data_IF_912092839646
#
_entry.id   IF_912092839646
#
_cell.length_a   1.000
_cell.length_b   1.000
_cell.length_c   1.000
_cell.angle_alpha   90.00
_cell.angle_beta   90.00
_cell.angle_gamma   90.00
#
_symmetry.space_group_name_H-M   'P 1'
#
loop_
_entity.id
_entity.type
_entity.pdbx_description
1 polymer ?
2 non-polymer ?
3 non-polymer ?
4 non-polymer ?
5 water ?
#
# COMPACT_ATOMS: atom_id res chain seq x y z
N UNK A 12 17.99 -1.82 -14.95
CA UNK A 12 16.92 -0.92 -14.58
C UNK A 12 16.82 -0.74 -13.06
N UNK A 13 16.46 0.47 -12.65
CA UNK A 13 16.08 0.68 -11.26
C UNK A 13 14.97 -0.29 -10.91
N UNK A 14 15.07 -0.89 -9.73
CA UNK A 14 14.06 -1.83 -9.23
C UNK A 14 13.47 -1.23 -7.97
N UNK A 15 12.19 -0.90 -8.00
CA UNK A 15 11.50 -0.26 -6.89
C UNK A 15 10.68 -1.33 -6.17
N UNK A 16 11.07 -1.63 -4.93
CA UNK A 16 10.47 -2.72 -4.17
C UNK A 16 9.38 -2.18 -3.26
N UNK A 17 8.14 -2.44 -3.66
CA UNK A 17 6.93 -1.97 -2.99
C UNK A 17 6.33 -3.12 -2.23
N UNK A 18 5.89 -2.85 -1.00
CA UNK A 18 5.16 -3.82 -0.18
C UNK A 18 3.79 -3.27 0.15
N UNK A 19 2.75 -4.08 -0.12
CA UNK A 19 1.39 -3.76 0.26
C UNK A 19 1.14 -4.29 1.66
N UNK A 20 0.69 -3.43 2.56
CA UNK A 20 0.36 -3.82 3.93
C UNK A 20 -1.02 -3.26 4.26
N UNK A 21 -1.61 -3.83 5.28
CA UNK A 21 -2.94 -3.45 5.72
C UNK A 21 -3.69 -4.68 6.16
N UNK A 22 -4.75 -4.47 6.94
CA UNK A 22 -5.51 -5.60 7.48
C UNK A 22 -6.37 -6.26 6.40
N UNK A 23 -7.07 -7.31 6.80
CA UNK A 23 -7.76 -8.15 5.84
C UNK A 23 -8.89 -7.43 5.14
N UNK A 24 -9.02 -7.70 3.85
CA UNK A 24 -10.16 -7.26 3.08
C UNK A 24 -10.16 -5.81 2.68
N UNK A 25 -9.05 -5.09 2.91
CA UNK A 25 -9.01 -3.66 2.63
C UNK A 25 -8.84 -3.36 1.15
N UNK A 26 -8.29 -4.29 0.38
CA UNK A 26 -8.07 -4.11 -1.04
C UNK A 26 -6.62 -4.21 -1.47
N UNK A 27 -5.74 -4.81 -0.68
CA UNK A 27 -4.34 -4.94 -1.09
C UNK A 27 -4.25 -5.69 -2.42
N UNK A 28 -4.91 -6.84 -2.52
CA UNK A 28 -4.82 -7.62 -3.75
C UNK A 28 -5.57 -6.96 -4.89
N UNK A 29 -6.76 -6.42 -4.61
CA UNK A 29 -7.52 -5.76 -5.67
C UNK A 29 -6.74 -4.58 -6.24
N UNK A 30 -6.07 -3.81 -5.39
CA UNK A 30 -5.27 -2.69 -5.88
C UNK A 30 -4.11 -3.22 -6.73
N UNK A 31 -3.43 -4.25 -6.25
CA UNK A 31 -2.28 -4.80 -6.97
C UNK A 31 -2.70 -5.34 -8.31
N UNK A 32 -3.82 -6.07 -8.37
CA UNK A 32 -4.25 -6.70 -9.61
C UNK A 32 -4.84 -5.71 -10.59
N UNK A 33 -5.46 -4.64 -10.10
CA UNK A 33 -5.88 -3.55 -10.96
C UNK A 33 -4.66 -2.88 -11.59
N UNK A 34 -3.64 -2.61 -10.77
CA UNK A 34 -2.44 -2.01 -11.32
C UNK A 34 -1.76 -2.93 -12.32
N UNK A 35 -1.66 -4.22 -11.99
CA UNK A 35 -0.91 -5.15 -12.82
C UNK A 35 -1.66 -5.50 -14.09
N UNK A 36 -2.95 -5.81 -13.97
CA UNK A 36 -3.68 -6.47 -15.05
C UNK A 36 -4.91 -5.71 -15.50
N UNK A 37 -5.19 -4.53 -14.94
CA UNK A 37 -6.27 -3.68 -15.41
C UNK A 37 -7.63 -4.38 -15.25
N UNK A 38 -7.76 -5.15 -14.18
CA UNK A 38 -8.97 -5.90 -13.87
C UNK A 38 -9.28 -5.70 -12.40
N UNK A 39 -10.56 -5.57 -12.08
CA UNK A 39 -11.04 -5.57 -10.71
C UNK A 39 -11.34 -7.01 -10.33
N UNK A 40 -10.55 -7.55 -9.41
CA UNK A 40 -10.61 -8.96 -9.02
C UNK A 40 -11.19 -9.01 -7.62
N UNK A 41 -12.37 -9.63 -7.50
CA UNK A 41 -13.16 -9.51 -6.30
C UNK A 41 -13.09 -10.75 -5.41
N UNK A 42 -12.44 -11.81 -5.86
CA UNK A 42 -12.47 -13.08 -5.13
C UNK A 42 -11.07 -13.63 -4.90
N UNK A 43 -10.07 -12.77 -4.77
CA UNK A 43 -8.70 -13.28 -4.66
C UNK A 43 -8.47 -13.86 -3.27
N UNK A 44 -7.97 -15.10 -3.23
CA UNK A 44 -7.80 -15.84 -1.99
C UNK A 44 -7.23 -14.97 -0.88
N UNK A 45 -7.97 -14.76 0.21
CA UNK A 45 -7.48 -13.84 1.26
C UNK A 45 -6.17 -14.24 1.89
N UNK A 46 -5.80 -15.52 1.86
CA UNK A 46 -4.57 -15.98 2.50
C UNK A 46 -3.42 -16.13 1.52
N UNK A 47 -3.60 -15.80 0.25
CA UNK A 47 -2.54 -15.99 -0.74
C UNK A 47 -1.70 -14.74 -0.86
N UNK A 48 -0.40 -14.86 -0.61
CA UNK A 48 0.53 -13.80 -0.88
C UNK A 48 1.17 -14.04 -2.24
N UNK A 49 1.73 -12.99 -2.81
CA UNK A 49 2.36 -13.14 -4.11
C UNK A 49 3.17 -11.89 -4.39
N UNK A 50 4.13 -12.04 -5.28
CA UNK A 50 4.96 -10.97 -5.78
C UNK A 50 4.64 -10.76 -7.26
N UNK A 51 4.73 -9.51 -7.69
CA UNK A 51 4.43 -9.12 -9.06
C UNK A 51 5.55 -8.21 -9.53
N UNK A 52 5.93 -8.33 -10.78
CA UNK A 52 6.96 -7.47 -11.33
C UNK A 52 6.49 -6.97 -12.68
N UNK A 53 6.72 -5.68 -12.92
CA UNK A 53 6.28 -5.04 -14.14
C UNK A 53 7.29 -3.97 -14.50
N UNK A 54 7.62 -3.88 -15.78
CA UNK A 54 8.35 -2.74 -16.29
C UNK A 54 7.37 -1.58 -16.46
N UNK A 55 7.73 -0.41 -15.95
CA UNK A 55 6.89 0.76 -16.11
C UNK A 55 7.79 1.95 -16.42
N UNK A 56 7.21 2.94 -17.08
CA UNK A 56 7.93 4.16 -17.43
C UNK A 56 7.54 5.22 -16.41
N UNK A 57 8.48 5.51 -15.50
CA UNK A 57 8.25 6.42 -14.39
C UNK A 57 8.88 7.77 -14.74
N UNK A 58 8.05 8.78 -14.99
CA UNK A 58 8.55 10.09 -15.35
C UNK A 58 9.56 9.99 -16.49
N UNK A 59 9.27 9.11 -17.44
CA UNK A 59 10.09 8.94 -18.62
C UNK A 59 11.25 7.98 -18.48
N UNK A 60 11.49 7.41 -17.30
CA UNK A 60 12.57 6.45 -17.08
C UNK A 60 11.95 5.07 -16.98
N UNK A 61 12.43 4.13 -17.80
CA UNK A 61 12.01 2.74 -17.64
C UNK A 61 12.59 2.19 -16.34
N UNK A 62 11.72 1.66 -15.50
CA UNK A 62 12.09 1.06 -14.23
C UNK A 62 11.31 -0.25 -14.12
N UNK A 63 11.70 -1.05 -13.15
CA UNK A 63 10.92 -2.21 -12.77
C UNK A 63 10.31 -1.96 -11.41
N UNK A 64 9.02 -2.24 -11.27
CA UNK A 64 8.36 -2.24 -9.97
C UNK A 64 8.18 -3.69 -9.56
N UNK A 65 8.50 -3.98 -8.31
CA UNK A 65 8.22 -5.26 -7.70
C UNK A 65 7.25 -5.00 -6.56
N UNK A 66 6.12 -5.69 -6.57
CA UNK A 66 5.09 -5.49 -5.57
C UNK A 66 4.94 -6.79 -4.80
N UNK A 67 5.16 -6.75 -3.50
CA UNK A 67 4.84 -7.86 -2.61
C UNK A 67 3.45 -7.59 -2.03
N UNK A 68 2.48 -8.41 -2.44
CA UNK A 68 1.11 -8.33 -1.97
C UNK A 68 1.03 -9.25 -0.77
N UNK A 69 1.16 -8.67 0.43
CA UNK A 69 1.17 -9.50 1.63
C UNK A 69 -0.26 -9.93 1.95
N UNK A 70 -0.41 -11.13 2.49
CA UNK A 70 -1.73 -11.66 2.78
C UNK A 70 -1.92 -11.93 4.27
N UNK A 71 -0.96 -11.51 5.09
CA UNK A 71 -1.11 -11.56 6.52
C UNK A 71 -0.82 -12.90 7.14
N UNK A 72 -0.30 -13.85 6.37
CA UNK A 72 -0.13 -15.21 6.83
C UNK A 72 1.18 -15.45 7.55
N UNK A 73 2.16 -14.58 7.37
CA UNK A 73 3.45 -14.75 8.06
C UNK A 73 3.25 -14.30 9.50
N UNK A 74 3.09 -15.26 10.41
CA UNK A 74 2.93 -14.92 11.81
C UNK A 74 4.26 -14.91 12.55
N UNK A 75 5.31 -15.48 11.98
CA UNK A 75 6.62 -15.52 12.64
C UNK A 75 7.32 -14.18 12.46
N UNK A 76 7.54 -13.49 13.57
CA UNK A 76 7.87 -12.08 13.52
C UNK A 76 9.18 -11.82 12.79
N UNK A 77 10.17 -12.70 12.98
CA UNK A 77 11.45 -12.47 12.33
C UNK A 77 11.31 -12.52 10.82
N UNK A 78 10.44 -13.42 10.32
CA UNK A 78 10.25 -13.56 8.89
C UNK A 78 9.46 -12.37 8.34
N UNK A 79 8.42 -11.95 9.05
CA UNK A 79 7.70 -10.74 8.66
C UNK A 79 8.65 -9.55 8.59
N UNK A 80 9.48 -9.39 9.60
CA UNK A 80 10.44 -8.28 9.61
C UNK A 80 11.41 -8.41 8.46
N UNK A 81 11.86 -9.63 8.14
CA UNK A 81 12.74 -9.83 6.99
C UNK A 81 12.08 -9.37 5.70
N UNK A 82 10.81 -9.72 5.49
CA UNK A 82 10.10 -9.23 4.31
C UNK A 82 10.06 -7.70 4.27
N UNK A 83 9.75 -7.05 5.40
CA UNK A 83 9.70 -5.60 5.43
C UNK A 83 11.08 -5.00 5.17
N UNK A 84 12.13 -5.63 5.72
CA UNK A 84 13.48 -5.09 5.57
C UNK A 84 13.87 -5.02 4.10
N UNK A 85 13.38 -5.95 3.28
CA UNK A 85 13.69 -5.97 1.87
C UNK A 85 12.91 -4.91 1.09
N UNK A 86 11.79 -4.45 1.62
CA UNK A 86 11.01 -3.47 0.93
C UNK A 86 11.64 -2.09 0.98
N UNK A 87 11.40 -1.33 -0.09
CA UNK A 87 11.87 0.05 -0.15
C UNK A 87 10.77 1.06 0.08
N UNK A 88 9.53 0.70 -0.23
CA UNK A 88 8.41 1.59 0.03
C UNK A 88 7.17 0.78 0.32
N UNK A 89 6.24 1.42 1.01
CA UNK A 89 5.05 0.74 1.54
C UNK A 89 3.79 1.47 1.15
N UNK A 90 2.82 0.73 0.64
CA UNK A 90 1.45 1.23 0.54
C UNK A 90 0.70 0.65 1.71
N UNK A 91 0.32 1.52 2.65
CA UNK A 91 -0.34 1.11 3.89
C UNK A 91 -1.82 1.35 3.66
N UNK A 92 -2.54 0.28 3.39
CA UNK A 92 -3.91 0.35 2.90
C UNK A 92 -4.89 0.08 4.04
N UNK A 93 -5.95 0.86 4.08
CA UNK A 93 -7.11 0.55 4.89
C UNK A 93 -8.33 0.72 4.01
N UNK A 94 -9.47 0.26 4.48
CA UNK A 94 -10.73 0.48 3.80
C UNK A 94 -11.46 1.63 4.48
N UNK A 95 -11.92 2.59 3.67
CA UNK A 95 -12.70 3.68 4.24
C UNK A 95 -13.99 3.18 4.87
N UNK A 96 -14.40 1.95 4.57
CA UNK A 96 -15.65 1.40 5.09
C UNK A 96 -15.47 0.60 6.38
N UNK A 97 -14.24 0.47 6.89
CA UNK A 97 -13.99 -0.33 8.07
C UNK A 97 -13.05 0.44 9.00
N UNK A 98 -13.63 1.06 10.04
CA UNK A 98 -12.82 1.89 10.93
C UNK A 98 -11.69 1.08 11.56
N UNK A 99 -11.94 -0.18 11.89
CA UNK A 99 -10.91 -0.98 12.54
C UNK A 99 -9.70 -1.18 11.65
N UNK A 100 -9.89 -1.18 10.33
CA UNK A 100 -8.75 -1.30 9.42
C UNK A 100 -7.93 -0.03 9.41
N UNK A 101 -8.57 1.13 9.55
CA UNK A 101 -7.85 2.38 9.73
C UNK A 101 -7.06 2.35 11.04
N UNK A 102 -7.69 1.92 12.13
CA UNK A 102 -6.97 1.83 13.39
C UNK A 102 -5.73 0.95 13.24
N UNK A 103 -5.89 -0.15 12.51
CA UNK A 103 -4.81 -1.12 12.33
C UNK A 103 -3.60 -0.55 11.60
N UNK A 104 -3.78 0.52 10.82
CA UNK A 104 -2.64 1.07 10.09
C UNK A 104 -1.52 1.48 11.04
N UNK A 105 -1.86 1.89 12.25
CA UNK A 105 -0.83 2.28 13.20
C UNK A 105 0.15 1.14 13.47
N UNK A 106 -0.37 -0.09 13.52
CA UNK A 106 0.48 -1.25 13.80
C UNK A 106 1.46 -1.50 12.66
N UNK A 107 0.97 -1.45 11.42
CA UNK A 107 1.84 -1.63 10.28
C UNK A 107 2.89 -0.54 10.24
N UNK A 108 2.51 0.69 10.56
CA UNK A 108 3.47 1.78 10.58
C UNK A 108 4.57 1.51 11.59
N UNK A 109 4.19 1.10 12.80
CA UNK A 109 5.19 0.82 13.82
C UNK A 109 6.10 -0.32 13.41
N UNK A 110 5.54 -1.38 12.82
CA UNK A 110 6.33 -2.51 12.36
C UNK A 110 7.35 -2.06 11.34
N UNK A 111 6.92 -1.24 10.39
CA UNK A 111 7.81 -0.76 9.34
C UNK A 111 8.91 0.08 9.93
N UNK A 112 8.56 0.96 10.86
CA UNK A 112 9.55 1.84 11.45
C UNK A 112 10.56 1.06 12.29
N UNK A 113 10.13 0.02 13.00
CA UNK A 113 11.07 -0.77 13.78
C UNK A 113 12.12 -1.38 12.87
N UNK A 114 11.71 -1.80 11.67
CA UNK A 114 12.60 -2.50 10.77
C UNK A 114 13.44 -1.55 9.97
N UNK A 115 12.82 -0.50 9.42
CA UNK A 115 13.51 0.43 8.54
C UNK A 115 14.24 1.53 9.30
N UNK A 116 13.83 1.82 10.53
CA UNK A 116 14.51 2.75 11.42
C UNK A 116 14.62 4.13 10.80
N UNK A 117 13.63 4.49 10.00
CA UNK A 117 13.69 5.75 9.26
C UNK A 117 12.26 6.24 9.10
N UNK A 118 11.94 7.34 9.77
CA UNK A 118 10.57 7.84 9.73
C UNK A 118 10.20 8.33 8.35
N UNK A 119 11.19 8.58 7.49
CA UNK A 119 10.96 9.03 6.14
C UNK A 119 10.94 7.90 5.12
N UNK A 120 10.80 6.67 5.58
CA UNK A 120 10.69 5.54 4.67
C UNK A 120 9.58 5.86 3.68
N UNK A 121 9.78 5.62 2.39
CA UNK A 121 8.69 5.82 1.42
C UNK A 121 7.45 5.07 1.85
N UNK A 122 6.32 5.79 1.91
CA UNK A 122 5.13 5.27 2.59
C UNK A 122 3.97 6.17 2.21
N UNK A 123 2.90 5.60 1.68
CA UNK A 123 1.63 6.29 1.51
C UNK A 123 0.57 5.64 2.38
N UNK A 124 -0.28 6.46 2.99
CA UNK A 124 -1.49 5.99 3.63
C UNK A 124 -2.59 5.98 2.57
N UNK A 125 -3.19 4.82 2.32
CA UNK A 125 -4.10 4.63 1.22
C UNK A 125 -5.46 4.24 1.79
N UNK A 126 -6.45 5.09 1.58
CA UNK A 126 -7.82 4.80 1.94
C UNK A 126 -8.58 4.26 0.76
N UNK A 127 -8.71 2.94 0.71
CA UNK A 127 -9.31 2.29 -0.45
C UNK A 127 -10.83 2.17 -0.29
N UNK A 128 -11.47 1.80 -1.40
CA UNK A 128 -12.93 1.67 -1.53
C UNK A 128 -13.63 3.03 -1.56
N UNK A 129 -13.01 4.00 -2.23
CA UNK A 129 -13.59 5.33 -2.30
C UNK A 129 -14.89 5.36 -3.08
N UNK A 130 -15.20 4.31 -3.82
CA UNK A 130 -16.48 4.21 -4.52
C UNK A 130 -17.62 3.80 -3.59
N UNK A 131 -17.35 3.54 -2.31
CA UNK A 131 -18.37 3.18 -1.34
C UNK A 131 -18.55 4.31 -0.34
N UNK A 132 -18.72 5.53 -0.84
CA UNK A 132 -18.87 6.69 0.03
C UNK A 132 -20.01 6.51 1.02
N UNK A 133 -21.11 5.90 0.57
CA UNK A 133 -22.28 5.71 1.43
C UNK A 133 -22.02 4.71 2.56
N UNK A 134 -20.91 3.98 2.53
CA UNK A 134 -20.53 3.07 3.60
C UNK A 134 -19.32 3.56 4.38
N UNK A 135 -18.90 4.81 4.16
CA UNK A 135 -17.71 5.33 4.80
C UNK A 135 -17.84 5.30 6.32
N UNK A 136 -16.81 4.77 6.97
CA UNK A 136 -16.67 4.80 8.41
C UNK A 136 -15.50 5.66 8.88
N UNK A 137 -14.58 5.99 7.98
CA UNK A 137 -13.38 6.74 8.32
C UNK A 137 -13.47 8.06 7.57
N UNK A 138 -13.49 9.17 8.30
CA UNK A 138 -13.62 10.46 7.65
C UNK A 138 -12.33 10.83 6.92
N UNK A 139 -12.50 11.56 5.82
CA UNK A 139 -11.34 12.13 5.13
C UNK A 139 -10.50 12.93 6.12
N UNK A 140 -11.16 13.72 6.97
CA UNK A 140 -10.45 14.57 7.92
C UNK A 140 -9.57 13.75 8.84
N UNK A 141 -10.11 12.66 9.43
CA UNK A 141 -9.29 11.93 10.37
C UNK A 141 -8.14 11.23 9.69
N UNK A 142 -8.34 10.75 8.45
CA UNK A 142 -7.25 10.12 7.71
C UNK A 142 -6.19 11.13 7.34
N UNK A 143 -6.60 12.31 6.87
CA UNK A 143 -5.63 13.36 6.57
C UNK A 143 -4.87 13.76 7.83
N UNK A 144 -5.55 13.81 8.97
CA UNK A 144 -4.87 14.18 10.20
C UNK A 144 -3.82 13.16 10.57
N UNK A 145 -4.13 11.87 10.43
CA UNK A 145 -3.14 10.85 10.71
C UNK A 145 -1.96 10.98 9.75
N UNK A 146 -2.24 11.17 8.47
CA UNK A 146 -1.17 11.33 7.50
C UNK A 146 -0.29 12.52 7.86
N UNK A 147 -0.90 13.62 8.32
CA UNK A 147 -0.12 14.78 8.72
C UNK A 147 0.75 14.48 9.93
N UNK A 148 0.22 13.73 10.89
CA UNK A 148 0.98 13.34 12.07
C UNK A 148 2.21 12.53 11.68
N UNK A 149 2.08 11.68 10.67
CA UNK A 149 3.15 10.79 10.22
C UNK A 149 4.00 11.42 9.13
N UNK A 150 3.62 12.59 8.66
CA UNK A 150 4.28 13.23 7.52
C UNK A 150 4.32 12.31 6.31
N UNK A 151 3.17 11.74 5.97
CA UNK A 151 2.99 10.97 4.76
C UNK A 151 1.81 11.54 4.00
N UNK A 152 1.75 11.23 2.72
CA UNK A 152 0.59 11.62 1.95
C UNK A 152 -0.54 10.61 2.13
N UNK A 153 -1.76 11.13 2.07
CA UNK A 153 -2.97 10.34 2.11
C UNK A 153 -3.63 10.39 0.74
N UNK A 154 -3.91 9.23 0.17
CA UNK A 154 -4.60 9.16 -1.10
C UNK A 154 -5.74 8.17 -0.96
N UNK A 155 -6.91 8.54 -1.47
CA UNK A 155 -8.03 7.61 -1.51
C UNK A 155 -8.10 6.97 -2.89
N UNK A 156 -8.32 5.67 -2.89
CA UNK A 156 -8.30 4.88 -4.11
C UNK A 156 -9.58 4.08 -4.23
N UNK A 157 -9.83 3.61 -5.44
CA UNK A 157 -10.83 2.56 -5.66
C UNK A 157 -10.23 1.54 -6.61
N UNK A 158 -10.00 0.32 -6.12
CA UNK A 158 -9.64 -0.77 -7.01
C UNK A 158 -10.77 -1.10 -7.98
N UNK A 159 -12.01 -0.75 -7.65
CA UNK A 159 -13.13 -1.01 -8.54
C UNK A 159 -13.15 -0.04 -9.72
N UNK A 160 -13.04 1.26 -9.46
CA UNK A 160 -13.13 2.22 -10.55
C UNK A 160 -11.78 2.62 -11.12
N UNK A 161 -10.70 2.19 -10.49
CA UNK A 161 -9.31 2.50 -10.82
C UNK A 161 -8.89 3.87 -10.31
N UNK A 162 -9.75 4.59 -9.60
CA UNK A 162 -9.40 5.92 -9.13
C UNK A 162 -8.14 5.88 -8.29
N UNK A 163 -7.14 6.65 -8.70
CA UNK A 163 -5.88 6.87 -7.99
C UNK A 163 -5.06 5.61 -7.83
N UNK A 164 -5.34 4.55 -8.60
CA UNK A 164 -4.55 3.33 -8.48
C UNK A 164 -3.15 3.56 -9.02
N UNK A 165 -3.03 4.04 -10.25
CA UNK A 165 -1.70 4.33 -10.76
C UNK A 165 -1.02 5.39 -9.91
N UNK A 166 -1.78 6.37 -9.41
CA UNK A 166 -1.18 7.42 -8.60
C UNK A 166 -0.46 6.86 -7.39
N UNK A 167 -1.07 5.95 -6.62
CA UNK A 167 -0.40 5.51 -5.40
C UNK A 167 0.88 4.74 -5.72
N UNK A 168 0.85 3.89 -6.75
CA UNK A 168 2.06 3.15 -7.10
C UNK A 168 3.13 4.07 -7.66
N UNK A 169 2.75 4.99 -8.54
CA UNK A 169 3.73 5.90 -9.12
C UNK A 169 4.27 6.87 -8.08
N UNK A 170 3.40 7.45 -7.26
CA UNK A 170 3.88 8.37 -6.24
C UNK A 170 4.78 7.68 -5.23
N UNK A 171 4.47 6.43 -4.87
CA UNK A 171 5.37 5.71 -4.00
C UNK A 171 6.72 5.49 -4.66
N UNK A 172 6.73 5.13 -5.95
CA UNK A 172 8.01 4.99 -6.64
C UNK A 172 8.77 6.32 -6.67
N UNK A 173 8.06 7.44 -6.82
CA UNK A 173 8.72 8.73 -6.81
C UNK A 173 9.39 8.98 -5.47
N UNK A 174 8.76 8.55 -4.37
CA UNK A 174 9.39 8.69 -3.06
C UNK A 174 10.61 7.79 -2.93
N UNK A 175 10.52 6.55 -3.41
CA UNK A 175 11.68 5.67 -3.40
C UNK A 175 12.82 6.30 -4.18
N UNK A 176 12.53 6.78 -5.38
CA UNK A 176 13.54 7.42 -6.21
C UNK A 176 14.18 8.61 -5.50
N UNK A 177 13.38 9.45 -4.88
CA UNK A 177 13.93 10.66 -4.27
C UNK A 177 14.73 10.35 -3.02
N UNK A 178 14.25 9.42 -2.21
CA UNK A 178 14.78 9.24 -0.87
C UNK A 178 15.90 8.22 -0.78
N UNK A 179 15.95 7.29 -1.72
CA UNK A 179 17.02 6.29 -1.73
C UNK A 179 17.98 6.53 -2.89
#
# INVERSE_FOLDING_TARGET
MAANKPKGQNSLALHKVIMVGSGGVGKSALTLQFMYDEFVEDYEPTKADSYRKKVVLDGEEVQIDILDTAGQEDYAAIRDNYFRSGEGFLCVFSITEMESFAATADFREQILRVKEDENVPFLLVGNKSDLEDKRQVSVEEAKNRAEQWNVNYVETSAKTRANVDKVFFDLMREIRARLEHHHHHH
#
